data_IF_154131035264
#
_entry.id   IF_154131035264
#
_cell.length_a   1.000
_cell.length_b   1.000
_cell.length_c   1.000
_cell.angle_alpha   90.00
_cell.angle_beta   90.00
_cell.angle_gamma   90.00
#
_symmetry.space_group_name_H-M   'P 1'
#
loop_
_entity.id
_entity.type
_entity.pdbx_description
1 polymer ?
#
# COMPACT_ATOMS: atom_id res chain seq x y z
N UNK A 1 9.54 8.30 23.71
CA UNK A 1 10.92 9.03 23.83
C UNK A 1 12.18 7.82 24.66
N UNK A 2 12.25 7.55 25.92
CA UNK A 2 13.39 7.43 26.57
C UNK A 2 13.45 6.03 26.68
N UNK A 3 12.13 5.15 25.72
CA UNK A 3 12.81 4.07 26.13
C UNK A 3 13.57 3.60 24.56
N UNK A 4 13.09 4.59 22.91
CA UNK A 4 13.62 4.63 21.56
C UNK A 4 15.17 4.94 21.58
N UNK A 5 15.63 5.87 22.60
CA UNK A 5 16.93 6.67 22.98
C UNK A 5 17.43 5.25 24.03
N UNK A 6 17.41 4.77 24.64
CA UNK A 6 17.52 3.38 25.21
C UNK A 6 18.14 2.22 24.27
N UNK A 7 17.08 2.09 23.35
CA UNK A 7 17.43 0.69 22.15
C UNK A 7 18.07 1.22 21.49
N UNK A 8 18.32 2.48 20.77
CA UNK A 8 19.41 2.95 19.78
C UNK A 8 21.22 3.20 20.60
N UNK A 9 20.94 3.52 22.01
CA UNK A 9 22.23 3.77 22.31
C UNK A 9 22.57 4.86 22.61
N UNK A 10 21.75 5.98 23.00
CA UNK A 10 22.37 7.29 22.98
C UNK A 10 21.44 7.85 24.03
N UNK A 11 21.42 9.10 24.86
CA UNK A 11 21.33 9.51 25.99
C UNK A 11 19.95 10.08 25.58
N UNK A 12 19.14 10.10 26.55
CA UNK A 12 17.70 10.52 27.07
C UNK A 12 17.13 11.41 26.33
N UNK A 13 18.04 12.75 25.80
CA UNK A 13 18.10 14.12 26.17
C UNK A 13 18.36 14.02 24.05
N UNK A 14 19.05 13.06 23.43
CA UNK A 14 19.40 13.13 22.25
C UNK A 14 18.34 13.29 21.22
N UNK A 15 17.21 12.24 21.10
CA UNK A 15 16.00 12.45 20.38
C UNK A 15 15.79 13.25 19.97
N UNK A 16 15.34 14.50 21.29
CA UNK A 16 14.51 15.83 21.47
C UNK A 16 15.43 17.27 20.64
N UNK A 17 16.83 16.60 20.29
CA UNK A 17 17.09 17.54 19.36
C UNK A 17 16.67 17.60 17.64
N UNK A 18 15.90 16.64 17.34
CA UNK A 18 15.60 15.92 16.13
C UNK A 18 14.40 16.16 16.11
N UNK A 19 13.86 15.33 17.27
CA UNK A 19 11.90 15.56 17.74
C UNK A 19 11.53 16.08 18.54
N UNK A 20 10.59 17.21 17.96
CA UNK A 20 9.85 17.75 19.36
C UNK A 20 9.60 16.88 20.22
N UNK A 21 8.69 16.34 19.69
CA UNK A 21 7.74 15.37 20.89
C UNK A 21 8.18 13.39 19.88
N UNK A 22 7.38 12.89 20.55
CA UNK A 22 6.94 11.79 19.90
C UNK A 22 6.10 11.54 19.04
N UNK A 23 5.01 12.10 18.89
CA UNK A 23 3.84 12.42 17.33
C UNK A 23 5.13 12.75 16.26
N UNK A 24 5.85 13.77 16.24
CA UNK A 24 7.07 14.23 15.44
C UNK A 24 7.96 13.32 14.91
N UNK A 25 8.64 12.35 16.07
CA UNK A 25 9.71 10.80 15.46
C UNK A 25 8.21 10.39 14.99
N UNK A 26 7.02 9.97 15.30
CA UNK A 26 6.56 9.00 14.56
C UNK A 26 5.91 9.17 13.23
N UNK A 27 5.66 10.58 12.74
CA UNK A 27 5.52 10.97 11.39
C UNK A 27 6.32 10.73 10.63
N UNK A 28 8.01 11.08 11.40
CA UNK A 28 9.04 11.17 10.30
C UNK A 28 9.19 9.56 10.38
N UNK A 29 8.67 8.49 10.86
CA UNK A 29 9.13 7.00 10.56
C UNK A 29 7.81 6.87 9.68
N UNK A 30 7.06 7.62 9.93
CA UNK A 30 6.07 6.88 9.05
C UNK A 30 5.94 7.22 7.52
N UNK A 31 6.78 8.56 7.52
CA UNK A 31 6.72 9.01 6.42
C UNK A 31 8.09 8.19 5.43
N UNK A 32 8.70 7.59 6.04
CA UNK A 32 9.87 7.26 5.65
C UNK A 32 9.53 5.63 5.48
N UNK A 33 8.55 4.98 6.14
CA UNK A 33 7.70 3.95 5.46
C UNK A 33 7.09 4.02 4.15
N UNK A 34 6.52 4.69 3.80
CA UNK A 34 5.69 5.68 2.85
C UNK A 34 6.69 5.92 1.58
N UNK A 35 7.89 6.55 2.17
CA UNK A 35 9.07 6.79 0.82
C UNK A 35 9.41 5.10 0.27
N UNK A 36 9.99 3.95 1.60
CA UNK A 36 10.27 3.07 1.46
C UNK A 36 8.99 2.40 0.65
N UNK A 37 8.13 2.15 0.82
CA UNK A 37 7.12 1.72 0.20
C UNK A 37 6.51 1.86 -0.98
N UNK A 38 6.70 2.92 -1.46
CA UNK A 38 6.60 3.64 -3.01
C UNK A 38 8.23 3.51 -3.69
N UNK A 39 9.13 3.40 -3.18
CA UNK A 39 10.51 2.92 -3.99
C UNK A 39 10.37 1.32 -4.36
N UNK A 40 9.89 0.71 -3.34
CA UNK A 40 9.22 -0.53 -3.33
C UNK A 40 8.65 -1.14 -4.60
N UNK A 41 7.81 -0.30 -4.99
CA UNK A 41 6.58 -0.18 -5.68
C UNK A 41 7.19 0.04 -7.09
N UNK A 42 8.36 0.61 -6.99
CA UNK A 42 9.13 1.21 -8.19
C UNK A 42 10.06 0.21 -8.82
N UNK A 43 10.06 -0.85 -7.91
CA UNK A 43 11.22 -1.16 -8.68
C UNK A 43 11.12 -2.96 -9.32
N UNK A 44 8.88 -2.98 -9.39
CA UNK A 44 8.68 -3.95 -10.25
C UNK A 44 9.00 -3.58 -11.95
N UNK A 45 9.02 -4.66 -12.29
CA UNK A 45 9.05 -5.00 -13.71
C UNK A 45 7.62 -4.21 -14.76
N UNK A 46 8.40 -3.05 -15.75
CA UNK A 46 7.11 -2.38 -16.90
C UNK A 46 7.53 -3.71 -17.92
N UNK A 47 6.50 -3.86 -18.59
CA UNK A 47 6.20 -4.60 -19.85
C UNK A 47 5.69 -3.54 -20.89
N UNK A 48 5.31 -2.59 -20.64
CA UNK A 48 4.43 -1.57 -21.44
C UNK A 48 3.05 -1.71 -22.00
N UNK A 49 2.55 -3.13 -21.53
CA UNK A 49 1.19 -3.49 -21.63
C UNK A 49 0.85 -3.23 -20.08
N UNK A 50 0.02 -1.69 -19.93
CA UNK A 50 -0.66 -1.63 -19.09
C UNK A 50 -1.56 -2.27 -17.80
N UNK A 51 -1.94 -3.58 -18.21
CA UNK A 51 -2.80 -4.63 -17.47
C UNK A 51 -1.48 -5.48 -16.89
N UNK A 52 -0.55 -5.82 -17.22
CA UNK A 52 0.51 -6.97 -16.89
C UNK A 52 1.15 -5.74 -15.65
N UNK A 53 1.62 -4.38 -15.67
CA UNK A 53 2.03 -3.44 -15.32
C UNK A 53 1.13 -3.55 -13.81
N UNK A 54 0.05 -3.29 -14.17
CA UNK A 54 -0.98 -3.40 -13.12
C UNK A 54 -1.02 -4.83 -12.23
N UNK A 55 -0.99 -5.69 -12.85
CA UNK A 55 -0.41 -7.12 -11.89
C UNK A 55 0.82 -7.03 -11.46
N UNK A 56 1.51 -6.89 -11.46
CA UNK A 56 3.11 -6.53 -11.08
C UNK A 56 3.26 -5.22 -10.13
N UNK A 57 2.45 -4.26 -10.27
CA UNK A 57 2.37 -3.41 -9.17
C UNK A 57 1.49 -4.20 -7.83
N UNK A 58 0.28 -4.59 -7.66
CA UNK A 58 0.03 -5.35 -6.92
C UNK A 58 0.93 -6.79 -6.07
N UNK A 59 1.36 -7.39 -7.33
CA UNK A 59 2.40 -8.27 -6.62
C UNK A 59 3.87 -7.78 -5.89
N UNK A 60 4.34 -6.18 -5.91
CA UNK A 60 5.06 -5.63 -5.45
C UNK A 60 4.28 -4.81 -4.33
N UNK A 61 2.72 -4.64 -4.10
CA UNK A 61 2.37 -4.36 -2.67
C UNK A 61 2.10 -5.88 -2.28
N UNK A 62 1.76 -7.00 -2.19
CA UNK A 62 1.55 -7.77 -1.26
C UNK A 62 3.17 -8.52 -0.80
N UNK A 63 4.00 -8.51 -2.00
CA UNK A 63 5.26 -8.78 -0.99
C UNK A 63 5.64 -8.13 -0.46
N UNK A 64 5.81 -6.46 -0.62
CA UNK A 64 6.11 -5.22 0.20
C UNK A 64 5.77 -5.61 1.73
N UNK A 65 4.09 -5.95 1.91
CA UNK A 65 3.24 -6.05 3.02
C UNK A 65 3.89 -7.89 3.73
N UNK A 66 3.66 -8.93 3.04
CA UNK A 66 4.53 -10.00 3.88
C UNK A 66 5.86 -9.91 4.25
N UNK A 67 6.98 -8.82 3.25
CA UNK A 67 8.21 -8.76 3.64
C UNK A 67 8.62 -7.69 4.82
N UNK A 68 7.84 -6.59 5.04
CA UNK A 68 7.52 -5.39 5.54
C UNK A 68 6.35 -5.04 6.82
N UNK A 69 6.48 -6.76 7.77
CA UNK A 69 5.10 -6.50 7.77
C UNK A 69 4.73 -5.16 8.95
N UNK A 70 6.07 -4.60 9.95
CA UNK A 70 5.96 -3.69 10.52
C UNK A 70 5.67 -2.26 10.14
N UNK A 71 6.30 -1.63 9.22
CA UNK A 71 6.24 -0.70 8.38
C UNK A 71 4.63 -0.72 7.78
N UNK A 72 4.64 -1.74 7.08
CA UNK A 72 3.34 -1.90 6.69
C UNK A 72 1.90 -1.67 7.96
N UNK A 73 1.96 -1.88 8.92
CA UNK A 73 1.66 -1.88 9.99
C UNK A 73 1.69 -0.44 10.41
N UNK A 74 2.62 0.44 10.56
CA UNK A 74 2.68 1.64 10.71
C UNK A 74 1.79 2.55 9.67
N UNK A 75 2.10 2.06 8.77
CA UNK A 75 1.66 3.19 6.89
C UNK A 75 -0.39 2.65 7.13
N UNK A 76 -0.53 1.34 7.66
CA UNK A 76 -2.15 1.01 7.44
C UNK A 76 -3.26 0.61 8.67
N UNK A 77 -1.89 0.05 9.86
CA UNK A 77 -2.73 -0.65 10.83
C UNK A 77 -2.59 0.22 11.94
N UNK A 78 -2.15 1.17 12.16
CA UNK A 78 -2.27 2.60 13.17
C UNK A 78 -2.56 4.03 13.38
N UNK A 79 -3.38 4.56 13.81
CA UNK A 79 -3.89 5.64 13.82
C UNK A 79 -2.47 6.61 13.32
N UNK A 80 -2.61 7.58 12.44
CA UNK A 80 -1.62 8.44 11.96
C UNK A 80 -1.34 9.61 12.77
N UNK A 81 -0.10 10.41 12.98
CA UNK A 81 0.01 11.90 12.94
C UNK A 81 -0.79 12.38 12.59
N UNK A 82 -0.75 13.63 13.21
CA UNK A 82 -1.95 14.91 12.49
C UNK A 82 -1.10 15.19 11.19
N UNK A 83 -2.36 15.16 10.41
CA UNK A 83 -1.35 15.32 8.76
C UNK A 83 -1.29 16.84 8.60
N UNK A 84 -2.22 17.60 9.15
CA UNK A 84 -2.42 19.22 9.27
C UNK A 84 -0.78 19.65 9.71
N UNK A 85 -0.49 19.22 11.09
CA UNK A 85 0.82 19.63 11.95
C UNK A 85 2.28 18.76 10.90
N UNK A 86 1.96 17.81 10.08
CA UNK A 86 3.14 17.23 9.89
C UNK A 86 3.15 16.93 8.31
N UNK A 87 2.89 18.07 7.24
CA UNK A 87 2.49 17.43 5.79
C UNK A 87 3.34 17.11 4.90
N UNK A 88 4.40 17.02 5.26
CA UNK A 88 5.90 16.06 4.80
C UNK A 88 5.37 14.35 4.74
N UNK A 89 4.86 14.05 5.91
CA UNK A 89 4.43 12.69 5.93
C UNK A 89 2.91 12.55 4.84
N UNK A 90 2.20 13.25 5.14
CA UNK A 90 0.99 13.18 4.28
C UNK A 90 1.01 13.49 2.63
N UNK A 91 2.57 13.87 2.16
CA UNK A 91 3.03 13.79 0.77
C UNK A 91 3.29 12.71 0.36
N UNK A 92 3.86 12.10 1.45
CA UNK A 92 4.37 10.67 0.75
C UNK A 92 3.76 9.30 1.21
N UNK A 93 2.29 9.58 2.00
CA UNK A 93 1.33 8.70 1.55
C UNK A 93 0.45 8.58 0.66
N UNK A 94 0.26 10.48 0.12
CA UNK A 94 -0.26 10.29 -0.98
C UNK A 94 0.10 9.97 -2.64
N UNK A 95 1.73 10.02 -2.45
CA UNK A 95 2.55 9.73 -3.45
C UNK A 95 2.33 8.16 -3.50
N UNK A 96 2.34 7.54 -2.49
CA UNK A 96 2.08 6.01 -2.42
C UNK A 96 0.97 5.49 -3.32
N UNK A 97 -0.39 6.58 -2.97
CA UNK A 97 -1.31 5.83 -3.45
C UNK A 97 -1.40 6.59 -5.08
N UNK A 98 -0.72 7.58 -5.08
CA UNK A 98 -0.55 8.15 -5.93
C UNK A 98 -0.20 7.37 -7.99
N UNK A 99 0.37 6.45 -7.08
CA UNK A 99 1.39 5.47 -8.08
C UNK A 99 0.07 4.58 -8.83
N UNK A 100 -0.86 4.12 -8.11
CA UNK A 100 -1.93 3.46 -8.15
C UNK A 100 -2.97 4.10 -9.52
N UNK A 101 -3.30 5.60 -9.02
CA UNK A 101 -4.29 6.13 -9.58
C UNK A 101 -3.77 6.94 -10.99
N UNK A 102 -2.75 7.16 -10.69
CA UNK A 102 -2.15 7.57 -12.34
C UNK A 102 -1.54 6.36 -13.42
N UNK A 103 -1.46 4.97 -12.46
CA UNK A 103 -1.51 3.90 -13.45
C UNK A 103 -2.51 3.75 -13.99
N UNK A 104 -3.88 3.56 -13.23
CA UNK A 104 -5.67 3.46 -13.67
C UNK A 104 -5.35 4.33 -14.52
N UNK A 105 -5.93 5.54 -14.71
CA UNK A 105 -5.64 6.87 -15.30
C UNK A 105 -5.29 6.13 -16.85
N UNK A 106 -3.88 6.05 -16.78
CA UNK A 106 -3.00 5.47 -18.09
C UNK A 106 -3.64 4.40 -18.71
N UNK A 107 -3.91 3.41 -17.93
CA UNK A 107 -4.60 1.86 -18.47
C UNK A 107 -6.01 2.93 -19.08
N UNK A 108 -7.09 3.40 -18.43
CA UNK A 108 -8.50 4.35 -18.86
C UNK A 108 -8.18 4.65 -20.73
N UNK A 109 -6.89 5.98 -20.53
CA UNK A 109 -6.42 6.27 -21.70
C UNK A 109 -6.22 5.17 -22.77
N UNK A 110 -5.06 4.58 -22.79
CA UNK A 110 -5.25 3.91 -23.99
C UNK A 110 -6.39 2.53 -23.71
N UNK A 111 -7.33 2.48 -23.47
CA UNK A 111 -8.46 1.57 -23.99
C UNK A 111 -9.61 1.89 -24.30
N UNK A 112 -9.26 3.29 -24.83
CA UNK A 112 -10.17 4.34 -25.40
C UNK A 112 -11.81 3.36 -25.43
N UNK A 113 -12.59 4.06 -24.20
CA UNK A 113 -14.08 3.56 -23.89
C UNK A 113 -14.28 2.49 -22.79
N UNK A 114 -14.07 2.91 -21.62
CA UNK A 114 -14.74 2.40 -20.47
C UNK A 114 -15.67 3.27 -20.10
N UNK A 115 -17.25 3.36 -20.87
CA UNK A 115 -17.93 4.77 -20.45
C UNK A 115 -18.40 4.38 -18.33
N UNK A 116 -18.20 5.19 -18.06
CA UNK A 116 -18.18 5.29 -16.39
C UNK A 116 -17.06 4.92 -15.61
N UNK A 117 -15.90 4.59 -16.57
CA UNK A 117 -14.56 4.48 -15.47
C UNK A 117 -14.26 6.07 -14.71
N UNK A 118 -13.86 5.43 -13.65
CA UNK A 118 -13.38 7.06 -12.08
C UNK A 118 -12.25 6.21 -11.94
N UNK A 119 -10.99 6.71 -12.20
CA UNK A 119 -9.78 6.28 -12.08
C UNK A 119 -9.35 6.61 -10.24
N UNK A 120 -10.28 7.44 -9.48
CA UNK A 120 -10.20 7.38 -8.14
C UNK A 120 -11.07 6.57 -7.96
N UNK A 121 -12.01 6.07 -7.79
CA UNK A 121 -12.88 5.28 -7.16
C UNK A 121 -12.84 3.99 -7.79
N UNK A 122 -11.95 3.43 -9.27
CA UNK A 122 -11.38 2.65 -9.25
C UNK A 122 -10.30 1.71 -8.60
N UNK A 123 -9.55 3.03 -8.23
CA UNK A 123 -8.24 3.13 -7.45
C UNK A 123 -8.50 2.19 -6.02
N UNK A 124 -10.07 3.16 -5.75
CA UNK A 124 -9.77 2.84 -3.80
C UNK A 124 -10.18 1.10 -4.42
N UNK A 125 -11.28 0.78 -4.93
CA UNK A 125 -11.46 -0.34 -5.36
C UNK A 125 -10.74 -1.26 -5.39
N UNK A 126 -9.43 -0.94 -6.37
CA UNK A 126 -8.00 -1.78 -6.10
C UNK A 126 -7.33 -2.16 -4.88
N UNK A 127 -7.31 -1.15 -4.34
CA UNK A 127 -6.32 -0.84 -2.91
C UNK A 127 -7.07 -1.32 -1.96
N UNK A 128 -8.49 -1.09 -1.79
CA UNK A 128 -8.84 -2.43 -1.28
C UNK A 128 -9.17 -3.40 -0.82
N UNK A 129 -9.16 -4.02 -2.50
CA UNK A 129 -8.65 -5.35 -2.72
C UNK A 129 -7.92 -5.77 -2.26
N UNK A 130 -6.63 -5.47 -2.51
CA UNK A 130 -5.27 -5.98 -2.42
C UNK A 130 -4.80 -5.40 -1.04
N UNK A 131 -5.69 -4.87 -0.20
CA UNK A 131 -5.26 -4.37 1.33
C UNK A 131 -5.61 -5.61 2.05
N UNK A 132 -7.07 -6.02 1.79
CA UNK A 132 -8.30 -7.05 2.31
C UNK A 132 -7.42 -8.19 2.23
N UNK A 133 -6.83 -8.46 0.81
CA UNK A 133 -6.02 -9.58 0.67
C UNK A 133 -4.74 -10.04 1.41
N UNK A 134 -3.79 -8.77 1.60
CA UNK A 134 -2.72 -8.52 2.39
C UNK A 134 -3.08 -8.61 3.92
N UNK A 135 -4.18 -7.99 4.51
CA UNK A 135 -4.78 -8.24 5.71
C UNK A 135 -4.82 -9.51 6.12
N UNK A 136 -5.50 -9.94 5.60
CA UNK A 136 -6.58 -11.79 5.50
C UNK A 136 -5.32 -12.92 5.29
N UNK A 137 -4.04 -12.53 4.35
CA UNK A 137 -2.78 -13.95 4.34
C UNK A 137 -2.14 -13.81 5.96
N UNK A 138 -2.41 -12.32 6.37
CA UNK A 138 -1.02 -12.50 7.29
C UNK A 138 -2.37 -12.94 8.64
N UNK A 139 -3.06 -13.07 8.32
CA UNK A 139 -4.65 -13.46 9.53
C UNK A 139 -4.27 -14.70 10.42
N UNK A 140 -4.16 -14.50 11.57
CA UNK A 140 -4.05 -16.10 12.19
C UNK A 140 -5.52 -16.81 11.68
N UNK A 141 -6.38 -16.32 11.35
CA UNK A 141 -7.69 -17.07 11.07
C UNK A 141 -7.52 -17.59 9.80
N UNK A 142 -6.89 -17.30 9.09
CA UNK A 142 -6.44 -18.01 6.98
C UNK A 142 -6.36 -19.44 7.85
N UNK A 143 -5.44 -19.58 8.86
CA UNK A 143 -5.37 -21.27 9.36
C UNK A 143 -6.73 -22.01 9.62
N UNK A 144 -8.13 -21.24 10.13
CA UNK A 144 -9.71 -22.30 10.45
C UNK A 144 -9.92 -22.03 9.25
N UNK A 145 -9.90 -21.51 8.14
CA UNK A 145 -10.61 -21.65 6.60
C UNK A 145 -10.20 -22.73 6.18
N UNK A 146 -11.70 -23.67 5.79
CA UNK A 146 -11.52 -24.59 4.96
C UNK A 146 -10.79 -24.87 3.73
N UNK A 147 -9.71 -23.81 3.38
CA UNK A 147 -9.29 -24.16 2.63
C UNK A 147 -7.94 -24.26 1.97
N UNK A 148 -7.45 -25.17 1.07
CA UNK A 148 -5.84 -25.80 1.12
C UNK A 148 -5.37 -24.75 0.78
N UNK A 149 -3.86 -25.52 1.37
CA UNK A 149 -2.63 -23.96 1.16
C UNK A 149 -2.03 -24.13 -0.35
N UNK A 150 -2.88 -25.05 -1.08
CA UNK A 150 -2.49 -24.89 -2.52
C UNK A 150 -3.81 -24.21 -3.16
N UNK A 151 -4.66 -23.67 -2.63
CA UNK A 151 -5.88 -23.10 -3.17
C UNK A 151 -5.12 -21.80 -2.34
N UNK A 152 -4.79 -21.55 -1.90
CA UNK A 152 -4.00 -19.87 -0.79
C UNK A 152 -3.28 -19.64 -1.84
N UNK A 153 -2.16 -20.62 -2.42
CA UNK A 153 -1.32 -20.15 -3.12
C UNK A 153 -1.76 -19.65 -4.60
N UNK A 154 -2.77 -19.51 -4.75
CA UNK A 154 -3.31 -19.25 -6.23
C UNK A 154 -4.35 -17.97 -5.76
N UNK A 155 -4.41 -17.05 -4.76
CA UNK A 155 -5.16 -16.13 -4.16
C UNK A 155 -5.25 -14.61 -4.48
N UNK A 156 -3.73 -14.15 -4.69
CA UNK A 156 -3.39 -13.21 -5.37
C UNK A 156 -3.60 -13.20 -7.08
N UNK A 157 -3.05 -14.22 -7.61
CA UNK A 157 -3.48 -14.45 -9.01
C UNK A 157 -5.22 -14.15 -9.29
N UNK A 158 -5.40 -14.98 -8.71
CA UNK A 158 -7.07 -14.97 -8.21
C UNK A 158 -7.53 -13.81 -8.25
N UNK A 159 -7.53 -12.57 -7.12
CA UNK A 159 -7.98 -11.53 -6.82
C UNK A 159 -7.26 -10.23 -8.20
N UNK A 160 -6.31 -10.74 -8.81
CA UNK A 160 -6.01 -10.15 -10.30
C UNK A 160 -6.98 -10.20 -11.30
N UNK A 161 -7.29 -11.29 -10.96
CA UNK A 161 -8.10 -11.50 -12.11
C UNK A 161 -9.73 -11.16 -12.37
N UNK A 162 -9.62 -11.43 -10.74
CA UNK A 162 -11.41 -10.70 -10.51
C UNK A 162 -11.61 -9.49 -10.41
N UNK A 163 -9.92 -8.40 -10.31
CA UNK A 163 -9.95 -7.10 -10.44
C UNK A 163 -10.25 -6.44 -11.80
N UNK A 164 -9.50 -7.04 -12.86
CA UNK A 164 -9.01 -6.94 -14.25
C UNK A 164 -10.71 -7.18 -14.96
N UNK A 165 -11.44 -8.26 -14.19
CA UNK A 165 -13.31 -8.41 -14.76
C UNK A 165 -13.76 -7.18 -14.26
N UNK A 166 -13.56 -6.65 -13.21
CA UNK A 166 -14.27 -5.32 -12.62
C UNK A 166 -14.20 -4.42 -13.62
N UNK A 167 -12.62 -4.24 -13.35
CA UNK A 167 -11.91 -3.08 -14.43
C UNK A 167 -12.06 -3.22 -16.15
N UNK A 168 -12.89 -4.27 -16.17
CA UNK A 168 -13.04 -4.29 -18.01
C UNK A 168 -15.01 -4.06 -17.72
N UNK A 169 -15.58 -4.22 -16.88
CA UNK A 169 -16.79 -4.25 -17.17
C UNK A 169 -17.55 -2.50 -17.20
N UNK A 170 -18.24 -2.97 -18.03
CA UNK A 170 -19.25 -1.31 -18.11
C UNK A 170 -19.96 -1.32 -17.16
N UNK A 171 -20.19 -0.36 -16.68
CA UNK A 171 -20.66 0.24 -15.01
C UNK A 171 -21.95 1.04 -15.66
N UNK A 172 -23.04 0.40 -15.23
CA UNK A 172 -24.48 1.28 -15.91
C UNK A 172 -24.23 2.58 -14.65
N UNK A 173 -24.58 3.77 -15.35
CA UNK A 173 -24.34 4.80 -15.47
C UNK A 173 -25.58 5.20 -14.20
#
# INVERSE_FOLDING_TARGET
MREVARRVGVSHQAPYKHFENREHLLAEVVGRCFDAFSKHLHTRKLTGDPTEDLASLGNAYIRYALNHPLEYRLMFGTSLPDPDKYPAMLEKAQYAYAILRDMLTQLFAANSRQKGADADLDAFFVWATMHGLATVLKSPSLATLPVTPSKLGKALPHAFQRVRAALKADLPA
#
